data_IF_361006434774
#
_entry.id   IF_361006434774
#
_cell.length_a   1.000
_cell.length_b   1.000
_cell.length_c   1.000
_cell.angle_alpha   90.00
_cell.angle_beta   90.00
_cell.angle_gamma   90.00
#
_symmetry.space_group_name_H-M   'P 1'
#
loop_
_entity.id
_entity.type
_entity.pdbx_description
1 polymer ?
#
# COMPACT_ATOMS: atom_id res chain seq x y z
N UNK A 1 -5.40 -17.56 7.42
CA UNK A 1 -6.58 -18.48 6.74
C UNK A 1 -7.69 -17.88 6.96
N UNK A 2 -8.49 -17.54 8.54
CA UNK A 2 -9.07 -17.26 8.78
C UNK A 2 -9.46 -15.76 7.82
N UNK A 3 -8.58 -14.51 7.75
CA UNK A 3 -9.18 -13.36 7.41
C UNK A 3 -9.20 -13.69 5.80
N UNK A 4 -8.67 -14.89 4.86
CA UNK A 4 -8.59 -14.64 3.79
C UNK A 4 -10.30 -15.39 3.65
N UNK A 5 -10.29 -16.17 4.06
CA UNK A 5 -12.03 -16.51 4.41
C UNK A 5 -13.53 -15.82 3.94
N UNK A 6 -13.13 -14.71 5.63
CA UNK A 6 -13.88 -13.68 5.18
C UNK A 6 -14.02 -12.93 4.43
N UNK A 7 -12.51 -11.89 3.68
CA UNK A 7 -12.43 -11.36 2.77
C UNK A 7 -13.31 -12.29 1.40
N UNK A 8 -12.63 -13.11 1.39
CA UNK A 8 -13.67 -13.99 0.26
C UNK A 8 -15.62 -14.19 0.06
N UNK A 9 -15.93 -14.18 1.18
CA UNK A 9 -17.34 -14.31 1.56
C UNK A 9 -17.81 -12.93 1.38
N UNK A 10 -16.71 -11.28 1.92
CA UNK A 10 -17.20 -10.19 1.20
C UNK A 10 -17.06 -9.98 -0.27
N UNK A 11 -16.33 -10.35 -0.51
CA UNK A 11 -16.40 -10.43 -1.78
C UNK A 11 -17.37 -10.74 -2.91
N UNK A 12 -18.07 -11.94 -2.73
CA UNK A 12 -18.86 -12.27 -3.16
C UNK A 12 -20.65 -11.77 -3.34
N UNK A 13 -20.17 -10.35 -2.04
CA UNK A 13 -21.21 -9.52 -1.78
C UNK A 13 -21.45 -8.47 -3.30
N UNK A 14 -22.75 -8.31 -4.14
CA UNK A 14 -22.92 -7.80 -5.35
C UNK A 14 -22.76 -6.30 -5.06
N UNK A 15 -23.52 -6.27 -4.00
CA UNK A 15 -24.25 -5.02 -4.01
C UNK A 15 -23.44 -3.89 -2.82
N UNK A 16 -22.57 -2.57 -3.62
CA UNK A 16 -21.74 -2.12 -2.15
C UNK A 16 -22.71 -0.87 -2.82
N UNK A 17 -23.80 -0.58 -3.27
CA UNK A 17 -24.70 0.50 -3.03
C UNK A 17 -24.88 1.57 -1.95
N UNK A 18 -24.02 1.15 -0.80
CA UNK A 18 -24.09 1.20 0.55
C UNK A 18 -22.63 1.96 0.62
N UNK A 19 -22.13 2.02 0.10
CA UNK A 19 -20.30 2.35 -0.12
C UNK A 19 -19.67 3.42 0.72
N UNK A 20 -21.38 4.25 0.81
CA UNK A 20 -20.95 5.33 2.04
C UNK A 20 -20.43 5.10 3.41
N UNK A 21 -21.04 4.59 3.64
CA UNK A 21 -20.93 3.67 5.31
C UNK A 21 -19.78 3.07 5.64
N UNK A 22 -19.98 2.07 4.58
CA UNK A 22 -18.54 1.25 4.61
C UNK A 22 -17.05 2.26 4.46
N UNK A 23 -17.19 3.57 3.42
CA UNK A 23 -15.95 3.91 3.58
C UNK A 23 -15.87 4.94 4.53
N UNK A 24 -16.80 5.26 5.68
CA UNK A 24 -17.32 6.46 6.29
C UNK A 24 -16.78 5.39 7.80
N UNK A 25 -16.55 4.09 8.34
CA UNK A 25 -16.15 3.04 8.99
C UNK A 25 -15.02 2.87 8.40
N UNK A 26 -14.72 2.72 7.49
CA UNK A 26 -13.00 2.70 6.93
C UNK A 26 -12.29 3.69 7.73
N UNK A 27 -13.26 4.66 6.83
CA UNK A 27 -11.93 6.25 7.63
C UNK A 27 -12.28 6.35 8.74
N UNK A 28 -12.91 6.41 9.35
CA UNK A 28 -12.86 6.31 10.86
C UNK A 28 -11.74 5.51 11.70
N UNK A 29 -11.93 4.20 11.01
CA UNK A 29 -10.89 3.25 11.68
C UNK A 29 -9.85 3.03 11.00
N UNK A 30 -9.48 3.87 10.25
CA UNK A 30 -7.96 4.56 9.91
C UNK A 30 -7.17 5.46 11.14
N UNK A 31 -8.31 6.57 11.43
CA UNK A 31 -8.09 7.65 12.41
C UNK A 31 -7.95 6.87 13.35
N UNK A 32 -9.08 6.03 13.58
CA UNK A 32 -8.53 5.45 15.17
C UNK A 32 -7.48 4.86 14.68
N UNK A 33 -7.62 3.50 13.89
CA UNK A 33 -5.56 3.22 14.21
C UNK A 33 -4.53 4.15 13.82
N UNK A 34 -4.65 5.43 13.23
CA UNK A 34 -3.43 6.06 13.17
C UNK A 34 -3.35 7.04 14.59
N UNK A 35 -4.40 7.70 15.50
CA UNK A 35 -4.42 8.11 16.25
C UNK A 35 -4.22 7.44 17.85
N UNK A 36 -4.34 5.93 17.68
CA UNK A 36 -3.85 4.95 18.26
C UNK A 36 -2.83 4.56 18.73
N UNK A 37 -2.20 4.32 17.37
CA UNK A 37 -0.64 3.82 17.09
C UNK A 37 0.38 4.74 17.84
N UNK A 38 -0.44 6.11 17.36
CA UNK A 38 0.86 7.26 17.97
C UNK A 38 0.77 7.70 19.23
N UNK A 39 -0.35 7.68 19.98
CA UNK A 39 -0.83 7.59 21.14
C UNK A 39 -0.07 6.53 22.11
N UNK A 40 -0.08 5.42 21.57
CA UNK A 40 0.39 4.26 22.46
C UNK A 40 2.13 4.36 22.28
N UNK A 41 2.39 4.65 21.37
CA UNK A 41 4.10 4.88 20.62
C UNK A 41 4.49 5.41 21.57
N UNK A 42 4.02 7.26 21.79
CA UNK A 42 4.84 7.84 22.50
C UNK A 42 4.30 7.46 23.97
N UNK A 43 3.31 7.00 24.46
CA UNK A 43 3.11 6.21 25.87
C UNK A 43 4.62 5.42 26.22
N UNK A 44 4.56 4.91 25.47
CA UNK A 44 5.48 3.11 25.28
C UNK A 44 6.86 4.08 25.77
N UNK A 45 7.02 4.71 24.69
CA UNK A 45 8.49 5.47 23.73
C UNK A 45 8.72 6.53 25.74
N UNK A 46 7.84 6.99 26.74
CA UNK A 46 8.43 7.68 27.52
C UNK A 46 8.43 6.81 28.88
N UNK A 47 8.05 5.49 28.70
CA UNK A 47 7.83 4.53 30.17
C UNK A 47 9.14 3.49 29.66
N UNK A 48 9.82 3.66 28.96
CA UNK A 48 10.64 2.79 28.84
C UNK A 48 12.10 3.65 28.81
N UNK A 49 13.05 2.57 29.36
CA UNK A 49 14.15 3.53 30.07
C UNK A 49 15.13 4.05 28.46
N UNK A 50 15.42 4.91 28.65
CA UNK A 50 16.24 5.45 27.59
C UNK A 50 17.76 5.04 27.02
N UNK A 51 17.89 4.68 28.11
CA UNK A 51 19.73 3.90 28.15
C UNK A 51 19.64 2.81 27.31
N UNK A 52 18.41 2.18 27.61
CA UNK A 52 18.96 1.30 26.66
C UNK A 52 18.58 0.79 25.08
N UNK A 53 18.05 2.42 24.78
CA UNK A 53 17.65 2.45 22.96
C UNK A 53 18.68 2.85 22.29
N UNK A 54 19.27 2.37 21.73
CA UNK A 54 20.12 2.12 20.65
C UNK A 54 19.67 2.74 19.35
N UNK A 55 20.36 4.11 18.95
CA UNK A 55 20.11 4.94 17.49
C UNK A 55 20.92 4.45 16.81
N UNK A 56 22.51 3.66 16.90
CA UNK A 56 23.18 3.15 16.13
C UNK A 56 22.34 2.75 14.77
N UNK A 57 23.21 2.70 13.56
CA UNK A 57 22.76 2.35 12.72
C UNK A 57 23.55 0.68 13.15
N UNK A 58 22.69 -0.36 13.08
CA UNK A 58 23.24 -1.56 13.08
C UNK A 58 23.79 -2.70 12.24
N UNK A 59 24.88 -3.12 12.05
CA UNK A 59 25.32 -4.01 10.61
C UNK A 59 26.53 -3.13 10.05
N UNK A 60 27.07 -3.93 9.04
CA UNK A 60 28.12 -3.65 8.13
C UNK A 60 27.70 -2.74 6.98
N UNK A 61 28.65 -1.92 6.77
CA UNK A 61 28.32 -0.42 5.84
C UNK A 61 27.81 -1.31 4.70
N UNK A 62 27.86 -2.60 3.94
CA UNK A 62 26.98 -2.72 3.08
C UNK A 62 25.59 -3.11 3.25
N UNK A 63 25.57 -3.76 4.94
CA UNK A 63 23.79 -3.99 5.17
C UNK A 63 23.02 -2.50 5.09
N UNK A 64 24.04 -1.35 5.32
CA UNK A 64 23.09 -0.32 5.37
C UNK A 64 22.87 0.27 3.93
N UNK A 65 23.70 -0.17 3.15
CA UNK A 65 23.23 0.42 1.82
C UNK A 65 22.43 -0.12 1.52
N UNK A 66 22.06 -1.23 1.26
CA UNK A 66 20.89 -2.52 1.27
C UNK A 66 19.78 -2.07 2.32
N UNK A 67 19.86 -1.47 3.17
CA UNK A 67 18.46 -0.99 4.00
C UNK A 67 17.97 0.29 3.46
N UNK A 68 18.90 1.22 3.00
CA UNK A 68 18.56 2.46 2.08
C UNK A 68 17.81 2.08 0.75
N UNK A 69 18.22 1.01 0.23
CA UNK A 69 17.41 0.90 -0.75
C UNK A 69 16.09 0.43 -0.82
N UNK A 70 15.98 -0.88 0.27
CA UNK A 70 15.03 -1.39 0.66
C UNK A 70 13.79 -0.18 1.24
N UNK A 71 14.40 0.38 1.88
CA UNK A 71 13.42 1.72 2.20
C UNK A 71 13.05 2.50 1.08
N UNK A 72 13.61 2.83 -0.22
CA UNK A 72 13.29 3.75 -1.37
C UNK A 72 12.28 2.80 -1.82
N UNK A 73 12.51 1.70 -1.81
CA UNK A 73 10.79 0.65 -2.22
C UNK A 73 9.89 1.03 -1.55
N UNK A 74 10.05 0.83 0.19
CA UNK A 74 8.83 0.73 1.10
C UNK A 74 8.09 2.07 0.80
N UNK A 75 9.03 3.36 0.55
CA UNK A 75 8.32 4.52 0.62
C UNK A 75 7.77 4.44 -0.52
N UNK A 76 8.27 4.56 -1.68
CA UNK A 76 7.11 4.50 -2.56
C UNK A 76 6.47 3.76 -2.54
N UNK A 77 6.06 2.46 -2.27
CA UNK A 77 4.52 2.03 -2.35
C UNK A 77 3.70 2.74 -1.16
N UNK A 78 4.33 3.26 -0.12
CA UNK A 78 3.81 4.01 0.62
C UNK A 78 2.77 5.24 0.06
N UNK A 79 3.37 5.59 -0.73
CA UNK A 79 3.16 7.00 -1.31
C UNK A 79 2.26 6.63 -2.94
N UNK A 80 2.12 5.40 -3.52
CA UNK A 80 1.63 4.73 -4.74
C UNK A 80 -0.43 4.44 -4.52
N UNK A 81 -1.10 5.28 -5.24
CA UNK A 81 -2.20 4.75 -4.97
C UNK A 81 -2.85 4.66 -6.96
N UNK A 82 -2.89 3.08 -7.53
CA UNK A 82 -3.54 2.94 -8.41
C UNK A 82 -5.44 3.08 -8.56
N UNK A 83 -5.71 3.65 -7.96
CA UNK A 83 -7.33 4.23 -7.50
C UNK A 83 -7.63 5.43 -8.27
N UNK A 84 -6.67 6.03 -8.01
CA UNK A 84 -6.89 7.74 -8.57
C UNK A 84 -7.42 7.63 -9.76
N UNK A 85 -7.26 7.13 -10.80
CA UNK A 85 -7.90 6.80 -11.82
C UNK A 85 -9.69 6.78 -12.16
N UNK A 86 -9.88 5.87 -11.53
CA UNK A 86 -11.10 5.40 -10.95
C UNK A 86 -12.12 6.52 -10.12
N UNK A 87 -11.20 6.85 -8.82
CA UNK A 87 -11.71 7.99 -8.08
C UNK A 87 -12.05 9.41 -9.16
N UNK A 88 -11.00 9.53 -9.90
CA UNK A 88 -11.41 10.49 -10.73
C UNK A 88 -12.07 10.97 -11.86
N UNK A 89 -12.48 9.54 -12.38
CA UNK A 89 -13.88 9.31 -13.31
C UNK A 89 -15.61 9.15 -12.66
N UNK A 90 -15.31 9.31 -11.13
CA UNK A 90 -16.66 9.48 -10.30
C UNK A 90 -16.61 10.34 -9.94
N UNK A 91 -15.64 10.96 -9.88
CA UNK A 91 -16.05 12.75 -8.85
C UNK A 91 -17.21 14.01 -10.14
N UNK A 92 -18.02 14.47 -9.05
CA UNK A 92 -18.52 15.62 -10.05
C UNK A 92 -17.88 16.78 -10.40
N UNK A 93 -18.46 17.18 -11.77
CA UNK A 93 -17.39 18.40 -11.90
C UNK A 93 -17.31 19.60 -11.45
N UNK A 94 -16.72 19.98 -11.73
CA UNK A 94 -15.84 20.21 -12.37
C UNK A 94 -14.38 19.10 -11.75
N UNK A 95 -14.10 18.12 -12.53
CA UNK A 95 -13.91 17.36 -11.77
C UNK A 95 -11.93 17.54 -11.53
N UNK A 96 -11.28 17.90 -12.62
CA UNK A 96 -10.20 18.75 -12.42
C UNK A 96 -9.78 19.16 -11.22
N UNK A 97 -10.61 20.58 -10.75
CA UNK A 97 -10.36 21.37 -9.71
C UNK A 97 -10.64 20.70 -8.45
N UNK A 98 -12.09 19.72 -8.39
CA UNK A 98 -11.95 18.82 -7.08
C UNK A 98 -11.11 18.35 -7.28
N UNK A 99 -10.72 17.32 -7.72
CA UNK A 99 -9.89 16.18 -8.06
C UNK A 99 -7.95 16.62 -7.32
N UNK A 100 -8.18 17.74 -7.80
CA UNK A 100 -7.04 18.87 -6.78
C UNK A 100 -6.59 19.02 -5.89
N UNK A 101 -7.99 19.14 -5.19
CA UNK A 101 -8.12 19.77 -4.02
C UNK A 101 -8.39 18.45 -3.06
N UNK A 102 -8.95 17.54 -3.57
CA UNK A 102 -8.86 16.19 -2.85
C UNK A 102 -7.70 16.14 -2.77
N UNK A 103 -6.98 15.27 -3.78
CA UNK A 103 -5.70 14.45 -3.92
C UNK A 103 -4.36 15.29 -3.00
N UNK A 104 -4.46 16.91 -2.59
CA UNK A 104 -3.64 17.18 -2.45
C UNK A 104 -4.06 17.72 -0.78
N UNK A 105 -5.17 17.59 -0.28
CA UNK A 105 -5.71 17.55 1.18
C UNK A 105 -5.52 16.09 1.99
N UNK A 106 -5.51 14.95 1.27
CA UNK A 106 -5.20 13.48 1.46
C UNK A 106 -3.74 13.36 1.49
N UNK A 107 -2.80 14.18 0.47
CA UNK A 107 -1.47 13.56 0.52
C UNK A 107 -0.78 14.91 1.82
N UNK A 108 -1.28 15.62 2.05
CA UNK A 108 -1.00 16.43 2.94
C UNK A 108 -1.40 15.75 4.59
N UNK A 109 -2.72 15.09 4.50
CA UNK A 109 -2.78 14.20 5.99
C UNK A 109 -2.02 12.92 5.66
N UNK A 110 -1.62 12.59 4.77
CA UNK A 110 -0.92 11.51 4.64
C UNK A 110 0.27 11.69 5.10
N UNK A 111 1.23 12.62 4.39
CA UNK A 111 2.59 13.28 5.10
C UNK A 111 2.75 13.56 5.99
N UNK A 112 1.72 14.17 6.66
CA UNK A 112 2.17 14.54 8.71
C UNK A 112 1.75 13.52 9.18
N UNK A 113 0.80 12.50 8.79
CA UNK A 113 0.36 11.22 9.43
C UNK A 113 1.76 10.27 9.72
N UNK A 114 2.09 10.25 8.29
CA UNK A 114 3.49 9.35 8.09
C UNK A 114 4.43 9.93 9.03
N UNK A 115 4.99 11.42 8.63
CA UNK A 115 5.94 11.74 9.42
C UNK A 115 5.92 11.20 10.94
N UNK A 116 4.79 11.64 11.29
CA UNK A 116 4.67 11.61 12.98
C UNK A 116 5.20 10.25 13.03
N UNK A 117 4.04 9.22 12.61
CA UNK A 117 4.00 8.36 12.81
C UNK A 117 5.73 7.47 12.85
N UNK A 118 6.34 7.87 11.79
CA UNK A 118 8.12 7.29 11.46
C UNK A 118 9.14 8.08 12.83
N UNK A 119 8.52 9.72 12.91
CA UNK A 119 9.49 10.54 14.13
C UNK A 119 8.94 9.54 15.59
N UNK A 120 8.02 9.22 15.76
CA UNK A 120 7.79 9.00 17.32
C UNK A 120 7.67 7.49 17.38
N UNK A 121 7.77 6.71 16.36
CA UNK A 121 8.37 5.05 16.32
C UNK A 121 10.06 5.17 16.49
N UNK A 122 10.54 5.85 15.43
CA UNK A 122 12.20 6.09 15.78
C UNK A 122 12.43 6.46 17.10
N UNK A 123 12.18 7.52 17.33
CA UNK A 123 12.17 7.88 18.90
C UNK A 123 11.64 7.06 20.02
N UNK A 124 10.97 6.34 20.11
CA UNK A 124 10.17 5.49 20.62
C UNK A 124 11.45 4.01 21.03
N UNK A 125 11.72 3.51 19.87
CA UNK A 125 12.59 2.10 19.36
C UNK A 125 13.38 2.05 19.46
N UNK A 126 14.00 3.70 18.27
CA UNK A 126 15.37 3.26 18.31
C UNK A 126 15.44 2.22 16.37
N UNK A 127 16.78 1.63 16.60
CA UNK A 127 17.26 0.71 15.89
C UNK A 127 16.45 -0.50 15.78
N UNK A 128 15.86 -0.57 16.79
CA UNK A 128 15.02 -1.72 17.03
C UNK A 128 13.53 -1.99 16.72
N UNK A 129 12.82 -0.81 16.07
CA UNK A 129 11.17 -0.94 15.55
C UNK A 129 10.89 -2.04 14.49
N UNK A 130 10.05 -2.62 14.73
CA UNK A 130 9.77 -3.43 13.79
C UNK A 130 8.84 -2.91 12.80
N UNK A 131 9.18 -3.75 11.56
CA UNK A 131 8.12 -3.55 10.24
C UNK A 131 6.44 -2.89 10.17
N UNK A 132 6.27 -3.80 11.40
CA UNK A 132 4.90 -3.64 11.53
C UNK A 132 4.87 -3.36 13.36
N UNK A 133 4.87 -1.32 13.34
CA UNK A 133 4.67 -1.18 14.75
C UNK A 133 4.36 -1.33 15.83
N UNK A 134 2.62 -2.13 15.44
CA UNK A 134 2.07 -2.52 16.81
C UNK A 134 2.81 -4.13 17.29
N UNK A 135 3.98 -4.31 17.01
CA UNK A 135 4.59 -5.48 17.62
C UNK A 135 5.80 -4.91 17.93
N UNK A 136 5.93 -3.66 18.01
CA UNK A 136 6.86 -3.18 19.09
C UNK A 136 6.75 -2.66 20.14
N UNK A 137 4.69 -2.44 20.37
CA UNK A 137 4.51 -1.89 21.72
C UNK A 137 4.64 -3.47 22.38
N UNK A 138 4.66 -3.37 23.77
CA UNK A 138 4.23 -4.31 24.82
C UNK A 138 3.37 -3.84 25.91
N UNK A 139 2.64 -2.31 25.95
CA UNK A 139 2.02 -2.12 27.17
C UNK A 139 1.33 -0.88 26.36
N UNK A 140 0.32 -0.68 27.17
CA UNK A 140 -1.01 -1.62 27.36
C UNK A 140 -1.40 -2.71 26.67
N UNK A 141 -1.64 -4.09 26.73
CA UNK A 141 -2.44 -4.87 25.53
C UNK A 141 -3.88 -4.46 25.12
N UNK A 142 -4.57 -4.16 26.20
CA UNK A 142 -6.07 -3.84 25.35
C UNK A 142 -5.67 -2.82 24.20
N UNK A 143 -4.84 -1.80 24.35
CA UNK A 143 -5.07 -0.73 22.66
C UNK A 143 -4.31 -1.53 21.82
N UNK A 144 -3.13 -2.48 21.89
CA UNK A 144 -2.82 -3.03 20.85
C UNK A 144 -4.15 -3.55 20.36
N UNK A 145 -4.89 -4.60 20.53
CA UNK A 145 -6.19 -5.15 20.32
C UNK A 145 -6.90 -3.85 19.57
N UNK A 146 -7.51 -3.43 20.33
CA UNK A 146 -8.11 -2.01 19.97
C UNK A 146 -7.44 -1.43 17.89
N UNK A 147 -6.10 -1.34 18.61
CA UNK A 147 -5.59 -0.96 17.34
C UNK A 147 -5.75 -1.75 15.73
N UNK A 148 -5.04 -3.36 16.36
CA UNK A 148 -5.40 -4.72 15.35
C UNK A 148 -6.85 -4.19 14.35
N UNK A 149 -7.74 -4.35 15.46
CA UNK A 149 -9.12 -4.37 15.25
C UNK A 149 -9.59 -3.03 14.30
N UNK A 150 -9.01 -1.84 14.29
CA UNK A 150 -9.46 -1.02 13.64
C UNK A 150 -8.25 -1.70 12.36
N UNK A 151 -7.55 -1.76 12.19
CA UNK A 151 -6.39 -2.05 10.64
C UNK A 151 -7.50 -3.13 9.96
N UNK A 152 -7.88 -4.34 10.96
CA UNK A 152 -9.14 -4.98 10.20
C UNK A 152 -9.84 -4.86 9.92
N UNK A 153 -10.32 -3.45 10.22
CA UNK A 153 -11.74 -3.01 9.31
C UNK A 153 -11.57 -2.80 8.34
N UNK A 154 -10.50 -1.66 8.23
CA UNK A 154 -9.92 -0.60 7.46
C UNK A 154 -9.40 -1.51 6.39
N UNK A 155 -8.80 -2.38 6.63
CA UNK A 155 -8.07 -3.54 5.68
C UNK A 155 -8.97 -4.11 4.68
N UNK A 156 -10.11 -4.56 5.53
CA UNK A 156 -11.14 -5.42 4.86
C UNK A 156 -11.88 -4.68 4.00
N UNK A 157 -12.15 -2.79 4.08
CA UNK A 157 -12.88 -2.27 3.07
C UNK A 157 -12.24 -1.88 2.27
N UNK A 158 -11.04 -1.57 2.55
CA UNK A 158 -9.69 -0.72 1.41
C UNK A 158 -9.57 -2.35 -0.11
N UNK A 159 -9.58 -3.57 1.04
CA UNK A 159 -9.54 -4.72 0.22
C UNK A 159 -10.48 -4.90 -1.14
N UNK A 160 -11.99 -4.76 -0.62
CA UNK A 160 -13.28 -4.48 -1.51
C UNK A 160 -13.13 -3.57 -2.51
N UNK A 161 -12.55 -2.50 -2.11
CA UNK A 161 -12.64 -1.49 -3.61
C UNK A 161 -11.71 -1.77 -4.78
N UNK A 162 -10.08 -2.04 -4.00
CA UNK A 162 -8.87 -2.39 -5.11
C UNK A 162 -9.56 -3.56 -5.47
N UNK A 163 -9.95 -4.51 -5.24
CA UNK A 163 -10.08 -5.82 -6.15
C UNK A 163 -11.00 -5.84 -7.12
N UNK A 164 -11.75 -4.70 -7.14
CA UNK A 164 -13.03 -4.62 -7.97
C UNK A 164 -12.95 -4.00 -9.36
N UNK A 165 -12.16 -2.96 -9.64
CA UNK A 165 -11.82 -3.04 -11.11
C UNK A 165 -10.96 -4.48 -11.61
N UNK A 166 -10.13 -4.58 -10.94
CA UNK A 166 -9.64 -6.31 -11.33
C UNK A 166 -10.89 -7.18 -11.68
N UNK A 167 -11.71 -7.64 -10.88
CA UNK A 167 -12.81 -8.78 -10.75
C UNK A 167 -13.50 -8.06 -12.14
N UNK A 168 -14.07 -6.72 -11.98
CA UNK A 168 -14.44 -6.23 -13.62
C UNK A 168 -14.04 -6.06 -14.84
N UNK A 169 -12.19 -6.19 -14.65
CA UNK A 169 -11.88 -6.74 -16.18
C UNK A 169 -12.31 -8.13 -16.21
N UNK A 170 -11.63 -8.84 -15.23
CA UNK A 170 -11.80 -10.22 -15.63
C UNK A 170 -12.94 -10.90 -15.90
N UNK A 171 -14.12 -10.58 -15.38
CA UNK A 171 -15.45 -10.69 -15.95
C UNK A 171 -15.42 -10.22 -17.08
N UNK A 172 -15.62 -9.04 -17.64
CA UNK A 172 -15.59 -8.60 -19.01
C UNK A 172 -14.81 -9.29 -19.97
N UNK A 173 -13.82 -10.01 -19.86
CA UNK A 173 -12.84 -10.38 -20.37
C UNK A 173 -12.71 -11.94 -20.80
N UNK A 174 -13.45 -12.75 -19.64
CA UNK A 174 -14.13 -14.00 -19.90
C UNK A 174 -15.72 -14.44 -20.26
N UNK A 175 -16.39 -12.72 -20.43
CA UNK A 175 -17.93 -12.82 -20.68
C UNK A 175 -17.98 -12.30 -22.31
N UNK A 176 -17.05 -11.73 -22.85
CA UNK A 176 -16.45 -11.16 -23.85
C UNK A 176 -16.74 -12.28 -25.00
N UNK A 177 -16.69 -13.74 -24.89
CA UNK A 177 -17.15 -14.92 -25.66
C UNK A 177 -18.42 -14.85 -26.16
N UNK A 178 -19.27 -14.15 -26.56
CA UNK A 178 -20.18 -14.72 -27.42
C UNK A 178 -21.45 -15.14 -26.59
N UNK A 179 -22.09 -15.26 -25.56
CA UNK A 179 -23.50 -15.60 -24.59
C UNK A 179 -23.44 -14.69 -23.76
N UNK A 180 -23.47 -13.37 -23.69
CA UNK A 180 -23.59 -12.36 -22.59
C UNK A 180 -25.44 -12.11 -22.37
N UNK A 181 -26.24 -13.49 -23.04
CA UNK A 181 -28.14 -12.89 -22.72
C UNK A 181 -28.61 -13.71 -22.34
N UNK A 182 -28.35 -15.01 -21.53
CA UNK A 182 -28.74 -16.03 -21.39
C UNK A 182 -28.47 -16.51 -19.75
N UNK A 183 -27.69 -16.46 -19.02
CA UNK A 183 -27.40 -17.49 -17.86
C UNK A 183 -26.70 -16.60 -16.85
N UNK A 184 -27.34 -15.98 -15.80
CA UNK A 184 -27.22 -14.92 -14.93
C UNK A 184 -26.13 -16.26 -13.56
N UNK A 185 -26.27 -17.23 -13.97
CA UNK A 185 -25.74 -18.19 -13.23
C UNK A 185 -24.73 -18.53 -13.43
N UNK A 186 -24.32 -18.41 -15.01
CA UNK A 186 -22.65 -18.61 -15.51
C UNK A 186 -21.72 -17.44 -14.63
N UNK A 187 -22.37 -15.84 -15.18
CA UNK A 187 -21.61 -14.85 -14.45
C UNK A 187 -20.99 -15.21 -13.04
N UNK A 188 -22.07 -15.27 -12.17
CA UNK A 188 -21.70 -15.94 -10.84
C UNK A 188 -20.85 -16.68 -10.54
N UNK A 189 -21.20 -17.78 -11.23
CA UNK A 189 -20.06 -19.00 -11.21
C UNK A 189 -18.64 -18.72 -11.57
N UNK A 190 -18.77 -18.06 -12.91
CA UNK A 190 -16.91 -17.46 -13.07
C UNK A 190 -17.03 -16.49 -12.38
N UNK A 191 -16.97 -15.52 -11.61
CA UNK A 191 -16.79 -14.74 -10.48
C UNK A 191 -16.43 -15.37 -9.16
N UNK A 192 -17.33 -16.16 -9.00
CA UNK A 192 -16.82 -17.05 -7.55
C UNK A 192 -15.62 -17.82 -7.59
N UNK A 193 -15.07 -18.59 -8.96
CA UNK A 193 -14.45 -18.99 -8.96
C UNK A 193 -13.23 -18.45 -9.19
N UNK A 194 -12.89 -17.26 -10.27
CA UNK A 194 -12.11 -16.19 -10.15
C UNK A 194 -11.55 -15.69 -9.05
N UNK A 195 -12.58 -15.53 -8.37
CA UNK A 195 -12.39 -14.40 -6.82
C UNK A 195 -11.63 -15.66 -5.79
N UNK A 196 -12.50 -16.89 -5.53
CA UNK A 196 -11.82 -18.14 -5.25
C UNK A 196 -10.14 -18.34 -5.31
N UNK A 197 -10.07 -18.50 -6.87
CA UNK A 197 -8.45 -18.90 -6.88
C UNK A 197 -8.12 -17.70 -6.11
N UNK A 198 -8.18 -16.64 -6.51
CA UNK A 198 -7.51 -15.02 -6.57
C UNK A 198 -7.09 -15.11 -5.21
N UNK A 199 -8.46 -15.38 -4.32
CA UNK A 199 -8.32 -15.24 -3.18
C UNK A 199 -7.38 -16.25 -2.38
N UNK A 200 -7.25 -17.54 -2.46
CA UNK A 200 -6.40 -18.38 -1.91
C UNK A 200 -5.00 -18.20 -2.24
N UNK A 201 -4.81 -17.84 -3.61
CA UNK A 201 -3.27 -17.61 -4.04
C UNK A 201 -2.88 -16.53 -3.10
N UNK A 202 -3.33 -15.13 -2.64
CA UNK A 202 -2.96 -14.32 -1.86
C UNK A 202 -3.14 -14.93 -0.63
N UNK A 203 -3.99 -15.45 -0.22
CA UNK A 203 -3.30 -15.84 0.96
C UNK A 203 -2.45 -17.15 1.65
N UNK A 204 -2.67 -17.88 0.31
CA UNK A 204 -1.15 -18.83 0.19
C UNK A 204 -0.30 -17.92 0.51
N UNK A 205 0.03 -16.97 -0.51
CA UNK A 205 1.26 -15.88 -0.52
C UNK A 205 1.00 -15.14 0.89
N UNK A 206 0.69 -14.73 1.34
CA UNK A 206 0.55 -14.59 2.76
C UNK A 206 1.13 -15.40 4.15
N UNK A 207 0.78 -16.42 3.93
CA UNK A 207 1.23 -17.51 5.08
C UNK A 207 2.73 -17.83 4.59
N UNK A 208 3.15 -18.18 3.15
CA UNK A 208 3.89 -18.40 2.82
C UNK A 208 5.24 -17.06 3.11
N UNK A 209 5.04 -15.89 3.05
CA UNK A 209 6.13 -14.49 3.28
C UNK A 209 5.77 -13.92 4.82
N UNK A 210 6.54 -14.37 5.79
CA UNK A 210 6.58 -13.77 6.81
C UNK A 210 7.59 -12.09 6.74
N UNK A 211 7.87 -12.07 5.85
CA UNK A 211 8.81 -10.79 5.44
C UNK A 211 7.98 -9.35 5.04
N UNK A 212 7.29 -9.12 5.50
CA UNK A 212 6.32 -7.62 5.13
C UNK A 212 6.54 -6.49 5.14
N UNK A 213 7.63 -6.60 5.77
CA UNK A 213 8.78 -5.16 5.06
C UNK A 213 9.49 -5.39 3.69
N UNK A 214 10.19 -6.33 3.39
CA UNK A 214 10.68 -6.60 1.99
C UNK A 214 9.34 -6.70 0.73
N UNK A 215 8.32 -7.48 1.45
CA UNK A 215 7.49 -7.62 0.07
C UNK A 215 6.94 -6.66 0.09
N UNK A 216 6.59 -5.63 0.97
CA UNK A 216 5.79 -4.17 0.50
C UNK A 216 7.13 -3.30 -0.39
N UNK A 217 8.44 -3.37 -0.02
CA UNK A 217 9.38 -2.65 -0.81
C UNK A 217 9.27 -3.33 -2.49
N UNK A 218 9.01 -4.28 -2.41
CA UNK A 218 9.14 -5.42 -3.86
C UNK A 218 8.06 -4.98 -4.98
N UNK A 219 7.20 -5.03 -3.69
CA UNK A 219 5.19 -3.86 -4.54
C UNK A 219 5.63 -2.39 -4.56
N UNK A 220 6.09 -1.94 -4.17
CA UNK A 220 6.52 -0.23 -4.28
C UNK A 220 8.02 -0.22 -5.44
N UNK A 221 8.48 -0.92 -5.47
CA UNK A 221 9.56 -0.67 -6.43
C UNK A 221 9.20 -1.77 -7.89
N UNK A 222 8.84 -2.55 -7.97
CA UNK A 222 7.88 -3.51 -9.44
C UNK A 222 6.85 -2.75 -9.41
N UNK A 223 5.90 -2.61 -8.99
CA UNK A 223 4.61 -2.16 -9.05
C UNK A 223 4.37 -0.76 -9.18
N UNK A 224 4.33 0.20 -8.07
CA UNK A 224 3.77 1.68 -7.89
C UNK A 224 4.59 2.34 -8.40
N UNK A 225 6.34 2.24 -8.57
CA UNK A 225 7.20 3.08 -9.02
C UNK A 225 7.53 3.46 -10.19
N UNK A 226 6.97 2.23 -11.13
CA UNK A 226 6.65 2.47 -12.43
C UNK A 226 5.09 2.73 -13.27
N UNK A 227 4.31 2.85 -12.20
CA UNK A 227 2.86 2.97 -12.72
C UNK A 227 2.78 4.31 -12.27
N UNK A 228 2.87 4.95 -11.15
CA UNK A 228 2.82 6.32 -10.73
C UNK A 228 3.40 6.94 -10.58
N UNK A 229 4.97 6.96 -10.83
CA UNK A 229 5.50 8.06 -11.10
C UNK A 229 6.59 7.97 -12.40
N UNK A 230 7.03 6.82 -12.88
CA UNK A 230 7.78 7.00 -14.26
C UNK A 230 6.44 7.06 -15.62
N UNK A 231 5.64 6.26 -15.43
CA UNK A 231 4.36 6.21 -16.23
C UNK A 231 3.55 7.53 -16.98
N UNK A 232 2.98 8.53 -15.64
CA UNK A 232 2.75 9.63 -15.61
C UNK A 232 3.24 10.42 -16.04
N UNK A 233 4.71 10.74 -15.92
CA UNK A 233 5.62 11.59 -16.46
C UNK A 233 6.00 11.47 -17.92
N UNK A 234 5.92 10.17 -18.59
CA UNK A 234 6.57 10.26 -19.62
C UNK A 234 5.03 9.79 -20.72
N UNK A 235 3.84 9.47 -19.92
CA UNK A 235 2.53 9.91 -20.90
C UNK A 235 2.14 11.39 -20.94
N UNK A 236 2.56 12.27 -20.03
CA UNK A 236 2.55 13.70 -20.27
C UNK A 236 3.73 14.27 -21.06
N UNK A 237 4.36 13.88 -20.95
CA UNK A 237 5.64 14.20 -22.48
C UNK A 237 5.47 13.87 -23.71
N UNK A 238 4.87 13.02 -23.95
CA UNK A 238 4.70 11.68 -25.27
C UNK A 238 3.06 12.80 -25.31
N UNK A 239 1.87 13.32 -24.76
CA UNK A 239 0.59 13.75 -24.45
C UNK A 239 0.96 15.22 -25.63
N UNK A 240 1.96 15.81 -25.54
CA UNK A 240 2.26 17.24 -26.19
C UNK A 240 1.29 18.07 -25.84
N UNK A 241 0.38 18.52 -25.02
CA UNK A 241 -0.43 19.74 -24.68
C UNK A 241 0.69 20.58 -23.79
N UNK A 242 1.50 20.70 -23.82
CA UNK A 242 2.79 21.66 -23.45
C UNK A 242 2.23 23.19 -23.39
N UNK A 243 2.86 24.01 -22.76
CA UNK A 243 2.58 25.06 -22.56
C UNK A 243 3.03 25.97 -24.12
N UNK A 244 2.74 27.05 -24.26
CA UNK A 244 2.82 28.04 -25.20
C UNK A 244 4.60 28.30 -25.41
N UNK A 245 4.71 28.97 -24.04
CA UNK A 245 5.82 29.37 -23.91
C UNK A 245 7.03 28.83 -23.80
N UNK A 246 8.05 28.98 -24.47
CA UNK A 246 9.04 27.97 -24.64
C UNK A 246 10.36 27.58 -23.14
N UNK A 247 9.74 29.12 -22.24
CA UNK A 247 10.75 28.30 -21.03
C UNK A 247 10.10 27.36 -20.16
N UNK A 248 8.88 28.10 -20.13
CA UNK A 248 8.15 26.65 -18.99
C UNK A 248 7.70 25.48 -19.96
N UNK A 249 7.80 25.20 -21.29
CA UNK A 249 7.54 23.84 -21.87
C UNK A 249 8.97 23.18 -21.25
N UNK A 250 10.20 24.00 -21.59
CA UNK A 250 11.47 23.38 -21.24
C UNK A 250 11.56 22.64 -19.61
N UNK A 251 11.21 24.13 -18.59
CA UNK A 251 11.18 23.72 -17.44
C UNK A 251 10.37 22.91 -17.03
N UNK A 252 9.25 22.29 -17.86
CA UNK A 252 8.17 21.25 -17.29
C UNK A 252 8.36 19.71 -18.27
N UNK A 253 9.44 19.94 -19.28
CA UNK A 253 10.00 18.83 -20.10
C UNK A 253 11.20 18.67 -19.20
N UNK A 254 12.11 19.23 -18.38
CA UNK A 254 13.00 18.71 -18.02
C UNK A 254 12.85 18.33 -16.05
N UNK A 255 11.46 18.85 -15.44
CA UNK A 255 11.09 18.31 -14.47
C UNK A 255 10.27 17.02 -14.79
N UNK A 256 9.63 16.39 -15.47
CA UNK A 256 8.96 15.42 -16.19
C UNK A 256 9.98 14.01 -16.27
N UNK A 257 11.16 14.57 -16.98
CA UNK A 257 11.96 13.71 -17.91
C UNK A 257 13.11 13.39 -16.10
N UNK A 258 13.36 14.20 -15.24
CA UNK A 258 13.90 14.14 -14.22
C UNK A 258 13.34 12.94 -13.25
N UNK A 259 11.90 13.57 -13.02
CA UNK A 259 11.12 12.37 -12.38
C UNK A 259 11.07 11.35 -12.82
N UNK A 260 11.18 11.08 -14.32
CA UNK A 260 11.05 9.33 -14.52
C UNK A 260 12.24 9.17 -14.43
N UNK A 261 13.42 9.89 -14.48
CA UNK A 261 14.98 9.52 -14.38
C UNK A 261 15.03 8.72 -13.11
N UNK A 262 14.85 9.51 -12.10
CA UNK A 262 15.02 9.50 -10.43
C UNK A 262 14.13 7.98 -10.22
N UNK A 263 12.94 8.35 -10.15
CA UNK A 263 11.53 7.43 -9.86
C UNK A 263 12.43 5.79 -10.80
N UNK A 264 12.42 5.83 -11.71
CA UNK A 264 13.29 4.68 -12.51
C UNK A 264 14.88 3.89 -11.67
N UNK A 265 15.37 4.61 -11.37
CA UNK A 265 16.69 5.05 -10.60
C UNK A 265 16.12 3.89 -8.94
N UNK A 266 15.27 4.44 -8.42
CA UNK A 266 14.60 4.47 -7.49
C UNK A 266 14.11 2.64 -7.26
N UNK A 267 13.01 2.52 -8.73
CA UNK A 267 12.58 1.55 -8.78
C UNK A 267 13.50 -0.01 -8.83
N UNK A 268 14.80 0.02 -10.01
CA UNK A 268 15.95 -0.32 -9.57
C UNK A 268 16.70 -0.63 -8.26
N UNK A 269 16.75 0.22 -7.72
CA UNK A 269 17.80 -0.07 -6.15
C UNK A 269 16.67 -0.22 -5.28
N UNK A 270 15.32 -0.26 -5.25
CA UNK A 270 14.79 -0.96 -4.06
C UNK A 270 14.24 -2.04 -4.36
N UNK A 271 14.24 -3.13 -5.86
CA UNK A 271 14.44 -3.83 -6.44
C UNK A 271 15.16 -4.80 -5.78
N UNK A 272 16.49 -4.44 -5.94
CA UNK A 272 17.85 -5.10 -5.44
C UNK A 272 18.15 -4.86 -4.15
N UNK A 273 17.75 -4.29 -3.15
CA UNK A 273 17.46 -4.10 -2.25
C UNK A 273 16.33 -5.14 -1.21
N UNK A 274 15.40 -5.06 -1.84
CA UNK A 274 14.40 -6.43 -1.55
C UNK A 274 14.50 -7.60 -1.66
N UNK A 275 15.46 -8.28 -3.06
CA UNK A 275 15.62 -9.06 -3.26
C UNK A 275 16.90 -9.78 -2.64
N UNK A 276 17.84 -8.86 -1.82
CA UNK A 276 18.93 -9.30 -1.36
C UNK A 276 18.06 -9.88 0.13
N UNK A 277 17.38 -9.02 0.62
CA UNK A 277 16.94 -9.54 2.30
C UNK A 277 16.28 -10.47 1.99
N UNK A 278 15.50 -10.65 0.99
CA UNK A 278 14.58 -12.23 0.85
C UNK A 278 15.35 -13.05 0.58
N UNK A 279 16.28 -13.36 -0.04
CA UNK A 279 17.18 -14.29 -0.35
C UNK A 279 17.99 -14.75 1.35
N UNK A 280 18.56 -13.49 1.55
CA UNK A 280 19.16 -13.37 3.57
C UNK A 280 17.89 -14.53 4.08
N UNK A 281 16.73 -13.82 3.93
CA UNK A 281 15.60 -14.61 5.14
C UNK A 281 15.29 -15.48 4.58
N UNK A 282 15.04 -16.19 3.54
CA UNK A 282 15.00 -17.46 2.72
C UNK A 282 15.85 -18.33 3.42
N UNK A 283 16.88 -18.27 3.58
CA UNK A 283 18.09 -18.92 4.31
C UNK A 283 18.16 -19.65 5.74
N UNK A 284 17.47 -18.41 6.11
CA UNK A 284 17.00 -18.94 8.02
C UNK A 284 15.73 -19.46 7.65
N UNK A 285 15.16 -18.80 7.17
CA UNK A 285 12.90 -19.94 6.89
C UNK A 285 13.09 -21.17 6.74
N UNK A 286 12.48 -22.03 7.79
CA UNK A 286 11.61 -22.76 7.34
C UNK A 286 10.29 -23.16 7.03
N UNK A 287 9.97 -23.23 5.61
CA UNK A 287 8.64 -23.27 5.30
C UNK A 287 7.92 -24.07 6.19
N UNK A 288 6.61 -23.29 6.89
CA UNK A 288 5.46 -24.26 7.28
C UNK A 288 6.23 -24.85 8.52
N UNK A 289 7.19 -24.25 9.60
CA UNK A 289 7.77 -24.61 10.56
C UNK A 289 6.32 -24.54 11.63
N UNK A 290 5.48 -23.53 12.08
CA UNK A 290 4.27 -23.46 12.79
C UNK A 290 2.77 -23.86 12.20
N UNK A 291 2.86 -24.68 10.88
CA UNK A 291 1.36 -25.23 10.72
C UNK A 291 1.78 -26.39 11.41
#
# INVERSE_FOLDING_TARGET
MFFGAFELVLSQLPDIHSLRWVNALCTFSTIGFAATTIGVTIYDGKKTDRNSISYSLQGSSSRKTFRAFNALGIIAFSFGDAMLPEIQNTMREPARKNMYKGVSAAYTVIILSYWQLASCGYWAFGSEVQPYILSSLSVPEWTIVMANLFAVIQISGCYQIYCRPTYAYFEEKMLSGKATGRFPLRKYLVRLIFTSIYMALITLIAAAMPFFGDFVSICGAIGFTPLDFVFPSVAYLKVGRMPKDAKCRLSMQLLNFAIATWFSVVAVLGCIGAVKFIIEDIKTYKFFHDM
#
